data_IF_014576005630
#
_entry.id   IF_014576005630
#
_cell.length_a   1.000
_cell.length_b   1.000
_cell.length_c   1.000
_cell.angle_alpha   90.00
_cell.angle_beta   90.00
_cell.angle_gamma   90.00
#
_symmetry.space_group_name_H-M   'P 1'
#
loop_
_entity.id
_entity.type
_entity.pdbx_description
1 polymer ?
#
# COMPACT_ATOMS: atom_id res chain seq x y z
N UNK A 1 -10.20 -20.03 1.39
CA UNK A 1 -9.34 -19.52 0.01
C UNK A 1 -8.27 -19.90 0.47
N UNK A 2 -6.98 -20.00 -0.24
CA UNK A 2 -5.42 -19.62 0.32
C UNK A 2 -5.48 -17.94 -0.23
N UNK A 3 -4.47 -17.45 0.90
CA UNK A 3 -4.50 -15.76 0.96
C UNK A 3 -3.74 -15.53 -0.79
N UNK A 4 -4.45 -14.71 -1.62
CA UNK A 4 -4.31 -14.28 -2.76
C UNK A 4 -4.25 -12.47 -2.96
N UNK A 5 -3.19 -12.32 -4.00
CA UNK A 5 -2.92 -10.95 -4.79
C UNK A 5 -3.42 -10.70 -5.87
N UNK A 6 -4.71 -9.97 -5.94
CA UNK A 6 -4.93 -9.65 -7.49
C UNK A 6 -4.71 -8.42 -7.47
N UNK A 7 -3.93 -8.03 -9.43
CA UNK A 7 -3.71 -7.08 -9.91
C UNK A 7 -4.38 -6.34 -10.53
N UNK A 8 -4.64 -5.39 -10.65
CA UNK A 8 -5.46 -4.52 -11.24
C UNK A 8 -4.90 -3.73 -12.05
N UNK A 9 -5.88 -2.44 -13.49
CA UNK A 9 -5.83 -1.36 -13.57
C UNK A 9 -7.58 -0.63 -12.74
N UNK A 10 -6.98 0.70 -12.91
CA UNK A 10 -8.17 1.75 -12.37
C UNK A 10 -9.36 2.10 -13.71
N UNK A 11 -8.42 1.72 -14.66
CA UNK A 11 -9.13 2.15 -15.74
C UNK A 11 -9.24 3.60 -15.84
N UNK A 12 -8.79 4.48 -15.10
CA UNK A 12 -8.37 5.81 -15.02
C UNK A 12 -7.16 6.81 -15.42
N UNK A 13 -7.46 7.90 -15.44
CA UNK A 13 -5.96 8.61 -15.60
C UNK A 13 -4.74 8.30 -13.95
N UNK A 14 -3.83 8.82 -14.75
CA UNK A 14 -2.86 8.47 -13.65
C UNK A 14 -2.39 8.92 -12.27
N UNK A 15 -3.59 9.98 -12.06
CA UNK A 15 -3.07 10.67 -10.90
C UNK A 15 -5.11 10.54 -10.07
N UNK A 16 -5.48 9.04 -10.82
CA UNK A 16 -6.96 8.64 -9.65
C UNK A 16 -6.40 7.99 -8.48
N UNK A 17 -7.08 8.54 -7.50
CA UNK A 17 -6.35 7.95 -5.96
C UNK A 17 -7.85 7.71 -5.35
N UNK A 18 -8.87 6.48 -4.93
CA UNK A 18 -9.74 6.95 -4.40
C UNK A 18 -9.55 5.36 -3.29
N UNK A 19 -10.73 5.43 -2.39
CA UNK A 19 -10.60 4.43 -1.41
C UNK A 19 -11.96 4.10 -1.66
N UNK A 20 -11.62 2.64 -1.41
CA UNK A 20 -12.67 1.55 -1.28
C UNK A 20 -13.07 0.22 -2.29
N UNK A 21 -12.55 0.47 -3.58
CA UNK A 21 -12.16 -0.86 -4.15
C UNK A 21 -10.99 -1.68 -4.03
N UNK A 22 -9.63 -0.71 -3.82
CA UNK A 22 -8.58 -1.40 -4.17
C UNK A 22 -7.52 -1.01 -2.72
N UNK A 23 -6.90 -2.20 -2.00
CA UNK A 23 -6.12 -1.78 -0.61
C UNK A 23 -4.81 -0.94 -1.02
N UNK A 24 -4.41 -0.89 -2.10
CA UNK A 24 -3.52 0.32 -3.06
C UNK A 24 -3.52 0.70 -4.33
N UNK A 25 -3.27 1.64 -4.56
CA UNK A 25 -3.22 2.25 -6.10
C UNK A 25 -2.14 3.04 -5.88
N UNK A 26 -1.30 2.54 -7.12
CA UNK A 26 -0.45 3.30 -7.89
C UNK A 26 -0.43 4.01 -8.73
N UNK A 27 -0.05 5.24 -8.56
CA UNK A 27 -0.34 6.89 -9.71
C UNK A 27 0.89 6.60 -10.99
N UNK A 28 0.76 7.25 -11.81
CA UNK A 28 1.40 7.02 -12.82
C UNK A 28 3.17 7.48 -12.82
N UNK A 29 3.33 8.17 -11.57
CA UNK A 29 5.34 8.76 -11.76
C UNK A 29 5.37 6.75 -10.53
N UNK A 30 4.59 5.97 -10.55
CA UNK A 30 5.01 4.64 -9.18
C UNK A 30 5.01 5.03 -7.87
N UNK A 31 4.08 6.40 -7.62
CA UNK A 31 3.87 6.71 -6.14
C UNK A 31 2.91 5.73 -5.54
N UNK A 32 3.10 4.59 -4.24
CA UNK A 32 2.12 3.87 -4.24
C UNK A 32 1.15 4.69 -2.96
N UNK A 33 0.01 4.62 -3.20
CA UNK A 33 -1.08 5.15 -2.08
C UNK A 33 -1.41 3.72 -1.30
N UNK A 34 -1.36 3.71 0.00
CA UNK A 34 -1.87 2.38 0.96
C UNK A 34 -3.63 3.09 1.30
N UNK A 35 -4.53 2.61 1.07
CA UNK A 35 -6.26 3.47 1.34
C UNK A 35 -6.44 2.30 2.57
N UNK A 36 -6.47 0.72 2.55
CA UNK A 36 -7.12 -0.04 3.57
C UNK A 36 -5.73 -0.84 3.43
N UNK A 37 -5.99 -1.72 4.78
CA UNK A 37 -4.92 -2.63 5.44
C UNK A 37 -5.06 -3.62 4.75
N UNK A 38 -3.90 -4.46 4.51
CA UNK A 38 -4.09 -5.75 3.80
C UNK A 38 -4.93 -7.00 4.40
N UNK A 39 -5.27 -7.03 5.94
CA UNK A 39 -5.98 -7.78 6.50
C UNK A 39 -7.47 -7.80 6.71
N UNK A 40 -8.20 -7.21 5.71
CA UNK A 40 -9.64 -6.65 5.72
C UNK A 40 -9.74 -7.20 4.33
N UNK A 41 -11.17 -7.93 4.35
CA UNK A 41 -11.65 -7.88 2.93
C UNK A 41 -12.42 -6.54 2.14
N UNK A 42 -12.13 -6.24 1.05
CA UNK A 42 -12.76 -5.44 0.62
C UNK A 42 -14.06 -5.97 -0.31
N UNK A 43 -14.78 -4.90 -0.47
CA UNK A 43 -16.51 -5.37 -0.84
C UNK A 43 -16.33 -5.77 -2.65
N UNK A 44 -15.54 -5.20 -2.71
CA UNK A 44 -15.69 -5.38 -4.64
C UNK A 44 -14.49 -4.97 -5.39
N UNK A 45 -13.58 -5.70 -5.63
CA UNK A 45 -12.34 -5.94 -6.41
C UNK A 45 -12.35 -6.94 -7.66
N UNK A 46 -12.72 -8.37 -7.27
CA UNK A 46 -12.77 -9.54 -7.85
C UNK A 46 -13.68 -9.87 -7.89
N UNK A 47 -14.70 -10.49 -8.51
CA UNK A 47 -15.82 -10.74 -8.25
C UNK A 47 -15.68 -12.41 -7.86
N UNK A 48 -16.48 -12.46 -7.02
CA UNK A 48 -16.46 -13.84 -5.86
C UNK A 48 -15.38 -14.37 -6.03
N UNK A 49 -14.12 -13.74 -5.37
CA UNK A 49 -12.42 -13.69 -5.33
C UNK A 49 -12.21 -12.34 -4.22
N UNK A 50 -12.97 -11.81 -3.59
CA UNK A 50 -12.41 -11.04 -2.74
C UNK A 50 -12.29 -11.07 -0.97
N UNK A 51 -12.30 -12.50 -0.49
CA UNK A 51 -12.11 -12.92 0.55
C UNK A 51 -10.74 -13.55 0.90
N UNK A 52 -10.02 -13.32 1.75
CA UNK A 52 -8.69 -13.73 2.54
C UNK A 52 -7.71 -12.86 1.01
N UNK A 53 -8.01 -11.90 0.12
CA UNK A 53 -7.43 -11.51 -0.87
C UNK A 53 -7.12 -9.79 -0.67
N UNK A 54 -5.68 -9.55 -1.06
CA UNK A 54 -5.50 -7.98 -1.51
C UNK A 54 -5.93 -7.75 -2.61
N UNK A 55 -5.95 -6.53 -3.00
CA UNK A 55 -6.11 -5.96 -4.69
C UNK A 55 -5.17 -5.05 -4.77
N UNK A 56 -4.44 -4.81 -5.67
CA UNK A 56 -3.40 -3.55 -5.73
C UNK A 56 -3.56 -3.22 -7.58
N UNK A 57 -3.68 -1.97 -7.57
CA UNK A 57 -3.96 -1.15 -8.76
C UNK A 57 -3.52 -0.40 -9.66
N UNK A 58 -2.96 -0.05 -10.74
CA UNK A 58 -2.31 0.76 -11.01
C UNK A 58 -3.24 2.31 -11.55
N UNK A 59 -3.88 3.49 -11.26
CA UNK A 59 -4.20 4.53 -12.10
C UNK A 59 -3.37 4.46 -13.68
N UNK A 60 -4.72 3.73 -14.11
CA UNK A 60 -3.98 4.01 -15.44
C UNK A 60 -5.34 3.19 -16.79
N UNK A 61 -4.95 3.18 -18.24
CA UNK A 61 -5.95 2.67 -18.71
C UNK A 61 -7.38 3.66 -19.11
N UNK A 62 -7.33 4.72 -18.52
CA UNK A 62 -8.58 5.77 -18.49
C UNK A 62 -9.04 6.55 -20.13
N UNK A 63 -7.81 5.98 -20.66
CA UNK A 63 -7.98 6.39 -22.55
C UNK A 63 -9.19 6.07 -23.01
N UNK A 64 -9.90 7.39 -23.65
CA UNK A 64 -11.12 7.19 -24.59
C UNK A 64 -10.66 8.33 -25.67
N UNK A 65 -10.95 7.21 -27.17
CA UNK A 65 -11.40 6.20 -27.05
C UNK A 65 -11.06 4.76 -27.18
N UNK A 66 -9.56 5.07 -27.23
CA UNK A 66 -8.53 4.52 -27.01
C UNK A 66 -8.18 4.24 -25.29
N UNK A 67 -8.02 3.18 -24.68
CA UNK A 67 -8.01 2.44 -22.77
C UNK A 67 -6.34 3.04 -22.83
N UNK A 68 -5.68 2.59 -24.47
CA UNK A 68 -4.09 2.86 -24.37
C UNK A 68 -3.25 3.56 -24.26
N UNK A 69 -4.32 4.67 -24.87
CA UNK A 69 -3.65 6.39 -24.70
C UNK A 69 -3.06 6.75 -23.41
N UNK A 70 -3.12 6.10 -22.13
CA UNK A 70 -2.83 5.79 -20.87
C UNK A 70 -2.76 4.22 -20.26
N UNK A 71 -1.50 3.73 -21.10
CA UNK A 71 -0.57 2.71 -20.45
C UNK A 71 -0.17 2.50 -19.35
N UNK A 72 -0.08 1.60 -18.51
CA UNK A 72 0.51 1.43 -17.44
C UNK A 72 1.85 1.64 -17.13
N UNK A 73 2.62 2.45 -16.73
CA UNK A 73 3.37 2.64 -17.02
C UNK A 73 5.11 1.98 -16.20
N UNK A 74 6.54 1.92 -16.61
CA UNK A 74 6.72 0.92 -15.79
C UNK A 74 7.21 1.24 -14.98
N UNK A 75 7.50 2.18 -13.90
CA UNK A 75 6.98 2.72 -12.35
C UNK A 75 5.97 2.34 -11.75
N UNK A 76 4.73 2.52 -12.83
CA UNK A 76 3.66 1.72 -11.65
C UNK A 76 3.60 0.20 -11.76
N UNK A 77 4.49 -0.52 -12.94
CA UNK A 77 4.57 -2.02 -12.94
C UNK A 77 5.55 -2.36 -11.66
N UNK A 78 6.64 -1.58 -11.47
CA UNK A 78 7.47 -2.05 -10.72
C UNK A 78 7.25 -1.69 -9.48
N UNK A 79 6.54 -0.21 -9.33
CA UNK A 79 5.73 -0.22 -7.49
C UNK A 79 5.28 -1.37 -7.13
N UNK A 80 3.85 -2.08 -8.08
CA UNK A 80 3.34 -2.82 -7.65
C UNK A 80 3.94 -4.32 -7.63
N UNK A 81 4.66 -4.79 -8.34
CA UNK A 81 5.60 -5.69 -8.25
C UNK A 81 6.54 -5.79 -7.16
N UNK A 82 6.97 -4.58 -6.68
CA UNK A 82 7.65 -4.86 -5.28
C UNK A 82 6.59 -4.88 -4.48
N UNK A 83 5.20 -4.15 -4.50
CA UNK A 83 4.48 -4.01 -3.16
C UNK A 83 4.07 -5.46 -2.92
N UNK A 84 3.97 -6.30 -4.38
CA UNK A 84 3.32 -7.49 -4.18
C UNK A 84 3.89 -8.69 -2.98
N UNK A 85 5.55 -8.25 -3.94
CA UNK A 85 6.66 -9.03 -2.95
C UNK A 85 7.04 -8.43 -1.22
N UNK A 86 7.15 -7.58 -1.44
CA UNK A 86 6.26 -7.15 0.43
C UNK A 86 5.33 -8.00 1.30
N UNK A 87 4.11 -8.01 0.24
CA UNK A 87 2.98 -8.53 0.92
C UNK A 87 3.32 -9.94 1.01
N UNK A 88 3.86 -10.67 0.29
CA UNK A 88 4.21 -12.08 -0.33
C UNK A 88 5.34 -12.33 1.15
N UNK A 89 6.33 -11.37 1.30
CA UNK A 89 7.50 -11.68 2.26
C UNK A 89 6.81 -11.71 3.65
N UNK A 90 6.10 -10.48 3.98
CA UNK A 90 4.85 -10.40 4.81
C UNK A 90 3.96 -11.32 5.29
N UNK A 91 3.54 -12.02 4.49
CA UNK A 91 2.93 -13.80 4.79
C UNK A 91 3.81 -15.07 4.77
N UNK A 92 5.27 -14.45 5.21
CA UNK A 92 5.80 -15.83 4.55
C UNK A 92 6.46 -16.28 3.69
N UNK A 93 5.96 -15.65 1.88
CA UNK A 93 5.82 -16.71 1.00
C UNK A 93 7.39 -16.34 0.22
N UNK A 94 7.87 -17.45 -0.38
CA UNK A 94 9.16 -17.55 -1.31
C UNK A 94 8.36 -17.08 -2.48
N UNK A 95 9.43 -17.60 -3.37
CA UNK A 95 9.21 -17.10 -4.82
C UNK A 95 8.48 -18.34 -5.32
N UNK A 96 8.98 -19.91 -4.98
CA UNK A 96 7.97 -20.69 -5.19
C UNK A 96 6.36 -20.54 -4.99
N UNK A 97 6.34 -19.39 -3.74
CA UNK A 97 4.65 -19.37 -3.59
C UNK A 97 4.26 -18.70 -4.27
N UNK A 98 4.64 -17.85 -5.49
CA UNK A 98 4.49 -16.55 -6.19
C UNK A 98 3.96 -17.29 -7.61
N UNK A 99 2.79 -18.20 -7.39
CA UNK A 99 1.95 -19.13 -8.59
C UNK A 99 0.77 -18.54 -9.00
N UNK A 100 -0.11 -18.90 -10.17
CA UNK A 100 -1.15 -18.64 -10.55
C UNK A 100 -1.98 -18.55 -9.18
N UNK A 101 -1.90 -19.42 -8.88
CA UNK A 101 -3.25 -19.68 -7.00
C UNK A 101 -3.40 -18.73 -6.38
N UNK A 102 -1.97 -17.78 -6.15
CA UNK A 102 -1.63 -17.06 -5.16
C UNK A 102 -1.64 -15.60 -5.91
N UNK A 103 -1.39 -15.35 -6.86
CA UNK A 103 -1.02 -14.16 -7.67
C UNK A 103 -1.20 -14.45 -8.79
N UNK A 104 -2.55 -13.50 -9.48
CA UNK A 104 -3.26 -13.05 -10.27
C UNK A 104 -3.88 -11.90 -11.05
N UNK A 105 -3.90 -11.73 -11.86
CA UNK A 105 -4.66 -10.20 -13.05
C UNK A 105 -5.76 -10.59 -12.71
N UNK A 106 -6.35 -9.53 -12.82
CA UNK A 106 -8.01 -9.58 -12.67
C UNK A 106 -8.61 -10.32 -13.97
N UNK A 107 -7.23 -10.02 -15.26
CA UNK A 107 -7.94 -10.93 -16.38
C UNK A 107 -7.76 -12.70 -16.17
N UNK A 108 -6.98 -13.04 -15.80
CA UNK A 108 -6.71 -14.55 -15.32
C UNK A 108 -7.44 -14.78 -14.14
N UNK A 109 -8.20 -14.02 -13.34
CA UNK A 109 -9.18 -13.99 -11.82
C UNK A 109 -10.39 -14.11 -12.76
N UNK A 110 -10.70 -13.75 -13.80
CA UNK A 110 -12.01 -13.44 -14.85
C UNK A 110 -12.59 -14.74 -15.52
N UNK A 111 -10.96 -15.40 -15.72
CA UNK A 111 -11.15 -16.07 -16.74
C UNK A 111 -11.07 -17.82 -16.25
N UNK A 112 -10.91 -17.62 -14.50
CA UNK A 112 -10.79 -18.88 -13.72
C UNK A 112 -9.35 -19.72 -14.06
N UNK A 113 -8.18 -19.11 -14.93
CA UNK A 113 -7.09 -19.77 -15.23
C UNK A 113 -5.99 -20.29 -13.65
N UNK A 114 -6.50 -20.23 -12.56
CA UNK A 114 -5.96 -21.36 -11.70
C UNK A 114 -6.75 -22.21 -11.66
N UNK A 115 -7.85 -23.04 -12.70
CA UNK A 115 -8.27 -24.11 -12.63
C UNK A 115 -9.60 -24.29 -11.24
N UNK A 116 -9.79 -23.04 -11.02
CA UNK A 116 -11.13 -22.73 -10.08
C UNK A 116 -12.16 -22.58 -10.88
N UNK A 117 -13.20 -23.08 -11.05
CA UNK A 117 -14.42 -22.68 -11.38
C UNK A 117 -15.12 -21.78 -10.53
N UNK A 118 -14.77 -20.34 -10.26
CA UNK A 118 -16.09 -19.49 -9.70
C UNK A 118 -16.73 -18.62 -10.08
N UNK A 119 -16.96 -18.76 -11.33
CA UNK A 119 -17.94 -17.98 -12.25
C UNK A 119 -17.89 -18.30 -13.38
N UNK A 120 -19.10 -17.83 -13.99
CA UNK A 120 -18.73 -17.90 -15.90
C UNK A 120 -17.57 -17.25 -16.25
N UNK A 121 -17.00 -17.24 -17.35
CA UNK A 121 -16.02 -16.87 -17.83
C UNK A 121 -16.07 -15.38 -17.91
N UNK A 122 -15.90 -14.02 -17.39
CA UNK A 122 -16.01 -12.88 -17.71
C UNK A 122 -14.63 -12.17 -18.27
N UNK A 123 -13.83 -13.25 -18.03
CA UNK A 123 -12.08 -12.39 -19.01
C UNK A 123 -11.69 -12.45 -20.44
N UNK A 124 -11.05 -12.64 -21.24
CA UNK A 124 -10.26 -11.89 -22.09
C UNK A 124 -10.93 -12.99 -23.00
N UNK A 125 -11.84 -11.98 -24.33
CA UNK A 125 -12.27 -12.87 -25.54
C UNK A 125 -11.30 -13.98 -25.96
N UNK A 126 -10.24 -13.74 -26.22
CA UNK A 126 -8.81 -14.79 -26.55
C UNK A 126 -8.77 -15.70 -25.58
N UNK A 127 -9.27 -15.74 -24.75
CA UNK A 127 -9.55 -16.89 -23.05
C UNK A 127 -10.90 -17.48 -23.31
N UNK A 128 -11.91 -17.58 -24.18
CA UNK A 128 -13.28 -17.62 -24.45
C UNK A 128 -14.38 -17.29 -22.82
N UNK A 129 -13.75 -15.64 -22.87
CA UNK A 129 -14.22 -15.05 -22.29
C UNK A 129 -15.10 -13.77 -23.08
N UNK A 130 -16.42 -13.35 -22.11
CA UNK A 130 -16.85 -12.37 -22.72
C UNK A 130 -16.46 -10.59 -23.34
N UNK A 131 -15.01 -10.55 -22.62
CA UNK A 131 -13.86 -9.41 -22.69
C UNK A 131 -14.30 -8.43 -21.52
N UNK A 132 -15.19 -8.82 -20.61
CA UNK A 132 -15.53 -7.40 -19.53
C UNK A 132 -14.02 -6.78 -18.55
N UNK A 133 -13.42 -7.95 -18.41
CA UNK A 133 -12.13 -8.03 -17.80
C UNK A 133 -10.88 -8.43 -18.39
N UNK A 134 -9.86 -7.46 -18.09
CA UNK A 134 -8.46 -7.78 -19.42
C UNK A 134 -7.38 -6.92 -18.57
N UNK A 135 -7.16 -6.56 -17.52
CA UNK A 135 -6.60 -6.38 -16.74
C UNK A 135 -5.38 -7.16 -16.63
N UNK A 136 -4.26 -6.54 -17.39
CA UNK A 136 -2.74 -6.59 -17.57
C UNK A 136 -2.93 -8.31 -18.23
N UNK A 137 -3.65 -8.53 -19.30
CA UNK A 137 -3.49 -9.52 -20.05
C UNK A 137 -2.66 -9.53 -20.96
N UNK A 138 -1.88 -8.28 -21.03
CA UNK A 138 -0.79 -7.47 -21.60
C UNK A 138 -0.43 -6.26 -20.98
N UNK A 139 0.97 -6.21 -21.07
CA UNK A 139 1.45 -5.03 -20.44
C UNK A 139 2.10 -3.91 -20.83
N UNK A 140 1.81 -3.61 -22.38
CA UNK A 140 2.33 -2.63 -23.17
C UNK A 140 1.37 -3.49 -24.70
N UNK A 141 0.59 -2.47 -25.33
CA UNK A 141 -0.21 -1.98 -26.75
C UNK A 141 0.62 -3.35 -27.53
N UNK A 142 -0.37 -4.17 -28.13
CA UNK A 142 0.14 -5.32 -28.71
C UNK A 142 1.21 -6.04 -28.40
N UNK A 143 1.36 -5.97 -27.42
CA UNK A 143 2.27 -7.07 -26.54
C UNK A 143 1.60 -8.51 -26.26
N UNK A 144 2.30 -9.28 -25.96
CA UNK A 144 1.88 -10.83 -25.90
C UNK A 144 0.74 -10.73 -24.74
N UNK A 145 0.12 -12.02 -24.58
CA UNK A 145 -0.88 -12.03 -23.66
C UNK A 145 -0.45 -12.82 -22.62
N UNK A 146 0.80 -12.27 -22.19
CA UNK A 146 1.80 -13.01 -21.13
C UNK A 146 1.58 -12.20 -19.55
N UNK A 147 0.93 -10.83 -19.57
CA UNK A 147 1.28 -9.95 -18.43
C UNK A 147 1.35 -10.50 -17.16
N UNK A 148 0.66 -11.85 -16.78
CA UNK A 148 0.55 -12.36 -15.55
C UNK A 148 1.59 -12.57 -15.52
N UNK A 149 2.15 -13.54 -16.49
CA UNK A 149 3.45 -14.50 -16.47
C UNK A 149 4.41 -13.61 -16.00
N UNK A 150 4.93 -12.84 -17.28
CA UNK A 150 5.93 -11.11 -16.90
C UNK A 150 5.35 -10.65 -15.42
N UNK A 151 4.42 -10.64 -14.65
CA UNK A 151 4.03 -9.68 -13.16
C UNK A 151 4.99 -10.76 -12.07
N UNK A 152 4.51 -11.51 -12.44
CA UNK A 152 4.92 -12.87 -11.29
C UNK A 152 6.48 -13.17 -11.42
N UNK A 153 7.02 -12.77 -12.47
CA UNK A 153 8.27 -13.56 -12.76
C UNK A 153 9.45 -12.25 -11.96
N UNK A 154 8.44 -11.06 -12.56
CA UNK A 154 9.00 -9.45 -11.13
C UNK A 154 9.00 -9.53 -9.93
N UNK A 155 7.99 -10.09 -9.54
CA UNK A 155 7.79 -10.60 -8.00
C UNK A 155 8.71 -11.05 -7.44
N UNK A 156 8.83 -12.42 -8.04
CA UNK A 156 10.04 -13.80 -7.62
C UNK A 156 11.14 -13.08 -7.90
N UNK A 157 11.82 -12.51 -8.55
CA UNK A 157 13.14 -11.35 -8.78
C UNK A 157 13.21 -10.53 -7.66
N UNK A 158 12.37 -9.84 -6.91
CA UNK A 158 12.32 -8.65 -5.97
C UNK A 158 12.58 -9.82 -4.67
N UNK A 159 11.49 -10.83 -4.67
CA UNK A 159 12.07 -11.70 -3.23
C UNK A 159 13.28 -12.03 -3.43
N UNK A 160 13.98 -12.67 -4.52
CA UNK A 160 15.23 -13.14 -4.85
C UNK A 160 16.55 -12.03 -3.95
N UNK A 161 15.72 -10.88 -3.66
CA UNK A 161 16.88 -10.12 -3.33
C UNK A 161 17.50 -8.75 -4.37
N UNK A 162 16.60 -8.88 -5.35
CA UNK A 162 16.76 -7.94 -6.57
C UNK A 162 16.18 -6.77 -5.98
N UNK A 163 16.82 -5.24 -5.97
CA UNK A 163 16.70 -4.17 -5.59
C UNK A 163 16.00 -4.18 -4.51
N UNK A 164 16.46 -4.32 -3.52
CA UNK A 164 16.69 -3.87 -2.08
C UNK A 164 17.26 -2.44 -2.02
N UNK A 165 16.30 -1.49 -1.67
CA UNK A 165 16.76 -0.03 -1.73
C UNK A 165 17.66 0.09 -0.40
N UNK A 166 18.62 0.71 -0.31
CA UNK A 166 19.18 1.33 1.02
C UNK A 166 18.20 2.03 1.84
N UNK A 167 18.62 1.41 3.05
CA UNK A 167 17.79 2.10 4.71
C UNK A 167 17.54 3.31 4.66
N UNK A 168 17.09 3.85 4.90
CA UNK A 168 16.60 5.30 5.45
C UNK A 168 17.60 5.43 6.54
N UNK A 169 18.77 7.11 6.62
CA UNK A 169 19.66 7.04 7.64
C UNK A 169 19.09 7.84 7.97
N UNK A 170 19.12 7.65 9.47
CA UNK A 170 18.96 8.96 10.77
C UNK A 170 20.41 9.28 10.65
N UNK A 171 20.41 10.90 10.77
CA UNK A 171 21.87 11.60 10.76
C UNK A 171 22.09 11.72 11.72
N UNK A 172 21.09 12.63 12.87
CA UNK A 172 20.79 13.05 13.96
C UNK A 172 20.23 12.74 14.92
N UNK A 173 20.13 12.76 16.36
CA UNK A 173 19.34 12.71 16.94
C UNK A 173 19.19 13.93 17.70
N UNK A 174 17.95 14.61 18.02
CA UNK A 174 17.25 15.88 18.18
C UNK A 174 16.25 15.72 19.61
N UNK A 175 16.09 16.92 19.86
CA UNK A 175 14.59 17.38 20.65
C UNK A 175 13.48 17.73 20.32
N UNK A 176 12.47 17.64 20.14
CA UNK A 176 11.90 18.76 19.73
C UNK A 176 10.08 19.35 21.03
N UNK A 177 9.77 19.80 20.94
CA UNK A 177 8.51 20.37 21.93
C UNK A 177 7.29 19.65 21.68
N UNK A 178 6.43 18.86 22.39
CA UNK A 178 5.37 18.53 22.11
C UNK A 178 4.65 18.36 23.20
N UNK A 179 3.29 19.52 22.99
CA UNK A 179 2.54 19.93 24.38
C UNK A 179 3.46 20.37 25.35
N UNK A 180 4.57 20.93 25.17
CA UNK A 180 5.68 21.98 25.72
C UNK A 180 6.29 21.27 26.87
N UNK A 181 6.62 19.81 26.37
CA UNK A 181 7.44 19.21 26.86
C UNK A 181 8.23 18.61 25.75
N UNK A 182 9.38 18.00 26.03
CA UNK A 182 10.38 17.58 24.99
C UNK A 182 9.84 16.20 24.81
N UNK A 183 10.81 15.81 23.46
CA UNK A 183 10.07 14.37 22.74
C UNK A 183 11.45 14.10 22.12
N UNK A 184 12.38 13.17 22.23
CA UNK A 184 13.67 12.68 21.15
C UNK A 184 12.90 12.60 19.59
N UNK A 185 13.62 12.92 18.95
CA UNK A 185 13.06 12.36 17.59
C UNK A 185 14.59 12.21 16.74
N UNK A 186 14.54 11.76 15.36
CA UNK A 186 15.78 11.74 14.71
C UNK A 186 15.77 12.11 13.39
N UNK A 187 16.36 12.43 13.04
CA UNK A 187 16.62 13.42 11.60
C UNK A 187 17.18 12.95 10.41
N UNK A 188 16.28 12.67 9.74
CA UNK A 188 16.95 12.13 8.32
C UNK A 188 18.01 13.20 7.63
N UNK A 189 18.25 12.57 6.44
CA UNK A 189 18.88 13.35 5.41
C UNK A 189 18.47 14.30 4.69
N UNK A 190 16.97 14.14 4.57
CA UNK A 190 16.14 15.02 4.16
C UNK A 190 15.48 16.33 5.46
N UNK A 191 15.70 15.88 6.22
CA UNK A 191 15.47 17.08 7.04
C UNK A 191 14.44 16.43 7.59
N UNK A 192 13.79 15.68 7.51
CA UNK A 192 12.55 15.13 7.69
C UNK A 192 12.55 14.92 9.67
N UNK A 193 11.74 15.18 10.62
CA UNK A 193 12.17 14.76 11.86
C UNK A 193 10.70 13.13 11.68
N UNK A 194 11.35 12.20 12.30
CA UNK A 194 11.06 11.15 13.03
C UNK A 194 10.76 10.88 14.81
N UNK A 195 9.80 10.33 15.11
CA UNK A 195 9.75 9.73 16.53
C UNK A 195 9.07 8.50 16.80
N UNK A 196 9.06 7.66 17.89
CA UNK A 196 8.72 7.03 18.15
C UNK A 196 6.92 7.00 18.17
N UNK A 197 6.33 6.13 17.38
CA UNK A 197 4.96 6.37 17.42
C UNK A 197 4.04 6.25 18.32
N UNK A 198 4.69 5.34 19.47
CA UNK A 198 3.97 5.10 20.92
C UNK A 198 4.16 6.25 21.49
N UNK A 199 5.37 6.62 21.53
CA UNK A 199 5.85 8.02 22.52
C UNK A 199 4.68 9.10 21.79
N UNK A 200 4.34 9.14 20.95
CA UNK A 200 3.51 10.54 19.99
C UNK A 200 1.89 10.27 20.44
N UNK A 201 1.90 8.55 20.44
CA UNK A 201 0.34 8.23 20.79
C UNK A 201 0.10 8.50 22.81
N UNK A 202 1.08 8.31 23.06
CA UNK A 202 1.01 8.26 24.51
C UNK A 202 1.02 10.17 25.10
N UNK A 203 1.74 11.06 24.31
CA UNK A 203 1.52 12.59 24.59
C UNK A 203 0.46 13.06 24.29
N UNK A 204 -0.60 12.24 22.87
CA UNK A 204 -1.93 12.85 22.96
C UNK A 204 -2.79 12.21 23.74
N UNK A 205 -2.47 11.56 24.83
CA UNK A 205 -3.29 9.97 25.14
C UNK A 205 -4.43 9.51 24.42
N UNK A 206 -3.52 8.64 22.79
CA UNK A 206 -4.55 7.98 22.45
C UNK A 206 -4.35 6.59 22.44
N UNK A 207 -5.61 6.02 22.92
CA UNK A 207 -5.81 4.42 23.20
C UNK A 207 -4.53 3.62 21.91
N UNK A 208 -3.53 3.08 22.20
CA UNK A 208 -3.24 2.24 21.29
C UNK A 208 -2.96 0.74 21.62
N UNK A 209 -3.34 -0.37 20.47
CA UNK A 209 -2.62 -1.70 20.94
C UNK A 209 -1.42 -2.06 19.60
N UNK A 210 -0.65 -2.62 19.76
CA UNK A 210 0.27 -3.17 18.80
C UNK A 210 0.23 -4.83 18.19
N UNK A 211 -0.26 -4.99 17.55
CA UNK A 211 -0.12 -6.49 16.65
C UNK A 211 0.78 -6.84 16.51
N UNK A 212 1.98 -7.24 17.11
CA UNK A 212 3.31 -7.68 16.48
C UNK A 212 3.42 -8.87 15.06
N UNK A 213 2.21 -9.70 15.04
CA UNK A 213 2.42 -10.34 13.64
C UNK A 213 1.92 -10.21 12.29
N UNK A 214 0.91 -8.82 12.61
CA UNK A 214 0.77 -7.80 11.20
C UNK A 214 1.77 -6.53 11.41
N UNK A 215 2.55 -6.01 12.09
CA UNK A 215 3.26 -4.78 12.23
C UNK A 215 2.59 -3.83 12.25
N UNK A 216 1.61 -3.85 13.08
CA UNK A 216 0.20 -3.24 13.10
C UNK A 216 -0.05 -2.43 14.08
N UNK A 217 -0.25 -1.16 14.44
CA UNK A 217 -0.75 -0.48 15.56
C UNK A 217 -2.06 0.32 15.43
N UNK A 218 -3.08 -0.46 16.34
CA UNK A 218 -4.67 -0.44 16.72
C UNK A 218 -4.53 1.21 17.29
N UNK A 219 -5.86 2.21 16.44
CA UNK A 219 -5.65 3.11 17.18
C UNK A 219 -6.93 3.09 17.74
N UNK A 220 -7.52 3.41 19.28
CA UNK A 220 -8.73 3.37 20.05
C UNK A 220 -9.80 4.70 19.41
N UNK A 221 -10.75 4.19 19.05
CA UNK A 221 -11.70 4.95 18.23
C UNK A 221 -11.28 6.76 18.65
N UNK A 222 -10.62 7.13 17.27
CA UNK A 222 -10.70 8.74 17.16
C UNK A 222 -11.53 9.13 16.17
N UNK A 223 -12.35 10.11 15.78
CA UNK A 223 -12.60 11.15 14.52
C UNK A 223 -11.61 11.31 13.41
N UNK A 224 -10.57 10.15 13.20
CA UNK A 224 -9.73 10.51 12.24
C UNK A 224 -10.24 10.09 11.04
N UNK A 225 -10.22 11.03 10.07
CA UNK A 225 -10.39 10.36 8.32
C UNK A 225 -9.17 10.64 8.09
N UNK A 226 -8.85 9.31 7.55
CA UNK A 226 -7.34 9.07 6.81
C UNK A 226 -7.38 10.27 5.62
N UNK A 227 -5.92 10.84 5.66
CA UNK A 227 -6.02 11.70 4.54
C UNK A 227 -5.42 11.15 3.08
N UNK A 228 -5.22 9.45 3.15
CA UNK A 228 -4.08 8.90 1.88
C UNK A 228 -3.61 9.92 1.27
N UNK A 229 -2.48 10.51 1.91
CA UNK A 229 -1.52 11.34 1.36
C UNK A 229 -0.71 11.20 0.51
N UNK A 230 -0.57 11.83 -0.26
CA UNK A 230 0.68 10.87 -1.35
C UNK A 230 2.12 11.60 -0.83
N UNK A 231 2.37 11.60 -0.04
CA UNK A 231 3.75 11.33 0.64
C UNK A 231 4.18 10.34 1.36
N UNK A 232 3.24 9.66 1.56
CA UNK A 232 3.35 8.52 2.69
C UNK A 232 4.84 7.66 2.93
N UNK A 233 5.08 7.20 3.33
CA UNK A 233 6.61 6.56 3.39
C UNK A 233 6.02 5.48 2.50
N UNK A 234 7.40 5.52 1.64
CA UNK A 234 7.14 4.24 0.69
C UNK A 234 7.90 3.03 1.17
N UNK A 235 7.69 2.27 0.67
CA UNK A 235 8.42 0.46 0.26
C UNK A 235 9.91 0.73 -0.02
N UNK A 236 10.64 2.41 -0.88
CA UNK A 236 11.70 2.27 -1.11
C UNK A 236 12.99 2.79 0.33
N UNK A 237 12.00 3.21 1.08
CA UNK A 237 12.43 3.67 2.55
C UNK A 237 13.87 2.72 2.69
N UNK A 238 14.04 1.50 2.82
CA UNK A 238 14.47 0.43 2.89
C UNK A 238 14.52 -0.22 4.30
N UNK A 239 13.53 0.28 5.18
CA UNK A 239 13.12 -0.58 5.98
C UNK A 239 11.90 -1.34 6.26
N UNK A 240 11.31 -2.75 6.60
CA UNK A 240 10.12 -3.03 6.83
C UNK A 240 9.52 -2.02 7.78
N UNK A 241 7.88 -2.15 7.00
CA UNK A 241 6.81 -1.09 7.06
C UNK A 241 6.47 -1.56 8.38
N UNK A 242 5.64 -0.54 9.26
CA UNK A 242 4.13 -0.48 10.08
C UNK A 242 3.40 0.31 9.30
N UNK A 243 1.73 -0.40 9.77
CA UNK A 243 0.97 0.70 9.31
C UNK A 243 -0.17 0.74 10.69
N UNK A 244 -0.15 2.33 10.82
CA UNK A 244 -1.12 2.58 11.92
C UNK A 244 -2.84 2.87 11.11
N UNK A 245 -3.85 2.20 11.88
CA UNK A 245 -5.18 1.76 11.47
C UNK A 245 -5.51 2.02 12.85
N UNK A 246 -7.30 2.93 12.30
CA UNK A 246 -8.17 2.94 13.21
C UNK A 246 -8.80 1.54 13.46
N UNK A 247 -9.36 1.27 14.64
CA UNK A 247 -9.71 -0.03 15.61
C UNK A 247 -11.42 -0.45 14.21
N UNK A 248 -11.64 0.47 13.64
CA UNK A 248 -13.02 -0.07 13.20
C UNK A 248 -13.03 -0.91 12.10
N UNK A 249 -14.09 -1.72 11.11
CA UNK A 249 -14.82 -2.47 10.98
C UNK A 249 -13.81 -2.39 9.29
N UNK A 250 -13.64 -1.44 8.87
CA UNK A 250 -12.65 -0.93 7.46
C UNK A 250 -11.47 -0.75 7.55
N UNK A 251 -11.08 -0.52 8.68
CA UNK A 251 -9.39 -0.53 8.95
C UNK A 251 -8.75 0.47 8.10
N UNK A 252 -8.84 1.69 7.67
CA UNK A 252 -8.38 2.45 6.56
C UNK A 252 -7.17 2.83 7.80
N UNK A 253 -5.97 3.21 6.10
CA UNK A 253 -4.66 3.07 7.54
C UNK A 253 -4.66 4.81 7.01
N UNK A 254 -4.07 4.75 8.58
CA UNK A 254 -4.08 6.39 9.03
C UNK A 254 -2.61 6.82 8.27
N UNK A 255 -1.75 6.12 8.47
CA UNK A 255 -0.21 6.52 8.12
C UNK A 255 0.59 5.16 8.02
N UNK A 256 1.44 5.22 7.69
CA UNK A 256 2.75 4.27 7.53
C UNK A 256 4.26 5.03 8.17
N UNK A 257 4.45 4.01 8.68
CA UNK A 257 6.22 4.56 9.05
C UNK A 257 6.71 2.98 8.84
N UNK A 258 8.31 3.16 9.22
CA UNK A 258 9.07 1.94 9.55
C UNK A 258 8.73 1.33 10.64
N UNK A 259 9.76 -0.09 10.77
CA UNK A 259 10.16 -0.91 11.64
C UNK A 259 11.42 -0.45 11.81
N UNK A 260 12.34 0.23 12.82
CA UNK A 260 13.98 0.13 13.02
C UNK A 260 13.80 -0.45 14.53
N UNK A 261 14.98 -1.12 14.65
CA UNK A 261 15.18 -1.50 15.99
C UNK A 261 14.19 -2.48 17.09
N UNK A 262 13.00 -3.00 16.31
CA UNK A 262 12.04 -3.68 16.52
C UNK A 262 10.63 -2.05 17.71
N UNK A 263 11.36 -1.25 17.03
CA UNK A 263 10.30 0.26 17.42
C UNK A 263 9.62 0.69 15.82
N UNK A 264 8.44 1.31 16.35
CA UNK A 264 7.49 1.66 15.15
C UNK A 264 7.94 3.37 14.99
N UNK A 265 8.24 4.01 14.07
CA UNK A 265 8.41 5.16 13.83
C UNK A 265 7.60 5.71 12.92
N UNK A 266 7.47 6.85 13.31
CA UNK A 266 6.36 7.67 11.93
C UNK A 266 7.09 9.04 11.49
N UNK A 267 7.03 9.84 10.68
CA UNK A 267 7.09 10.85 10.48
C UNK A 267 6.26 12.01 11.60
N UNK A 268 7.18 12.59 11.89
CA UNK A 268 6.44 13.52 13.33
C UNK A 268 5.50 14.41 12.22
N UNK A 269 5.80 15.42 11.23
CA UNK A 269 4.62 15.64 10.47
C UNK A 269 3.43 15.25 10.05
N UNK A 270 3.52 14.45 9.54
CA UNK A 270 2.68 13.30 9.01
C UNK A 270 1.69 13.06 10.28
N UNK A 271 2.00 12.46 11.43
CA UNK A 271 1.31 12.37 12.40
C UNK A 271 0.47 13.16 12.97
N UNK A 272 1.48 14.64 12.74
CA UNK A 272 0.39 15.75 13.33
C UNK A 272 -0.73 15.96 12.24
N UNK A 273 -0.53 15.69 11.17
CA UNK A 273 -1.73 16.46 10.14
C UNK A 273 -2.52 14.86 10.47
N UNK A 274 -2.55 14.15 10.16
CA UNK A 274 -3.29 12.88 10.48
C UNK A 274 -4.28 13.08 11.47
N UNK A 275 -3.65 13.30 12.55
CA UNK A 275 -3.97 13.63 13.84
C UNK A 275 -4.98 14.47 14.19
N UNK A 276 -5.11 15.91 13.04
CA UNK A 276 -5.36 16.96 13.21
C UNK A 276 -4.74 18.32 14.41
N UNK A 277 -3.34 17.53 14.56
CA UNK A 277 -2.44 18.70 15.32
C UNK A 277 -1.68 19.70 15.12
N UNK A 278 -1.91 20.68 15.78
CA UNK A 278 -1.42 22.21 14.98
C UNK A 278 -0.39 21.96 15.70
N UNK A 279 0.66 22.64 14.34
CA UNK A 279 1.84 22.69 14.30
C UNK A 279 2.35 24.51 13.92
N UNK A 280 3.79 24.53 14.95
CA UNK A 280 4.60 25.44 14.79
C UNK A 280 6.03 25.49 14.29
N UNK A 281 7.04 25.75 13.52
CA UNK A 281 8.21 25.69 12.66
C UNK A 281 9.36 26.53 13.28
N UNK A 282 8.96 27.27 13.76
CA UNK A 282 10.18 28.45 14.52
C UNK A 282 9.94 28.28 16.16
N UNK A 283 10.27 27.35 17.21
CA UNK A 283 10.72 26.03 16.27
C UNK A 283 10.25 24.78 16.05
N UNK A 284 10.14 24.38 15.23
CA UNK A 284 9.35 22.88 15.03
C UNK A 284 8.79 22.55 15.99
N UNK A 285 7.26 22.75 16.44
CA UNK A 285 6.92 22.05 17.83
C UNK A 285 5.74 21.64 17.31
N UNK A 286 5.47 20.22 17.96
CA UNK A 286 3.63 20.18 18.19
C UNK A 286 2.71 20.59 19.28
N UNK A 287 1.65 21.24 19.00
CA UNK A 287 0.63 21.82 19.78
C UNK A 287 -0.50 20.83 20.24
N UNK A 288 -1.54 21.76 20.41
CA UNK A 288 -2.91 20.35 21.16
C UNK A 288 -3.16 20.21 19.46
N UNK A 289 -4.13 19.31 19.83
CA UNK A 289 -5.22 18.30 18.53
C UNK A 289 -6.63 19.56 18.12
N UNK A 290 -6.92 19.92 16.99
CA UNK A 290 -7.68 20.56 16.59
C UNK A 290 -8.83 20.14 17.04
N UNK A 291 -10.06 20.32 17.81
CA UNK A 291 -11.10 19.95 17.86
C UNK A 291 -11.57 19.00 19.55
N UNK A 292 -10.65 18.99 20.08
CA UNK A 292 -9.77 18.70 21.29
C UNK A 292 -10.52 19.33 22.64
#
# INVERSE_FOLDING_TARGET
>A
MPATIYLHWAATPYDWVRPGHYHSIIAGDGTLHRLHAYTIDLPAHTWRRNSNAVALSCACMGGRPDPWSIPPTEAQLDAMCREAAEIARGWGWGEADITIERVMTHAEAASNRDGRWMHDNYGPVIWGGTGERWDFLQLRKGGPPSGGDELRQRIRAFLAGGGQPAPLVFRRSATMQVRGQELDVEIDEHGSSWARAADLLLRYEIPYAWEASRRRLLVGSLDVVPSFRADQVQPQVGWPLFEMTLLSGPAPVILRGILRDNRAWCRVLEFAEEFGISVSFEPFTLLERRGG
#
